data_IF_477908057403
#
_entry.id   IF_477908057403
#
_cell.length_a   1.000
_cell.length_b   1.000
_cell.length_c   1.000
_cell.angle_alpha   90.00
_cell.angle_beta   90.00
_cell.angle_gamma   90.00
#
_symmetry.space_group_name_H-M   'P 1'
#
loop_
_entity.id
_entity.type
_entity.pdbx_description
1 polymer ?
#
# COMPACT_ATOMS: atom_id res chain seq x y z
N UNK A 1 70.21 20.32 -8.78
CA UNK A 1 70.01 20.05 -9.81
C UNK A 1 69.26 18.36 -9.67
N UNK A 2 70.06 17.59 -9.59
CA UNK A 2 69.82 15.74 -9.24
C UNK A 2 68.46 15.74 -8.20
N UNK A 3 68.64 16.75 -6.99
CA UNK A 3 67.44 16.24 -6.09
C UNK A 3 66.14 16.72 -6.64
N UNK A 4 66.24 17.73 -6.84
CA UNK A 4 65.18 18.75 -7.65
C UNK A 4 64.28 17.58 -8.60
N UNK A 5 64.83 16.83 -9.52
CA UNK A 5 64.49 16.22 -10.33
C UNK A 5 63.97 14.88 -10.05
N UNK A 6 63.98 14.50 -8.58
CA UNK A 6 63.93 13.19 -7.89
C UNK A 6 62.42 13.46 -7.35
N UNK A 7 62.18 14.30 -6.47
CA UNK A 7 61.16 15.15 -5.91
C UNK A 7 60.09 15.49 -7.41
N UNK A 8 60.40 16.33 -8.29
CA UNK A 8 59.65 16.36 -9.33
C UNK A 8 58.87 14.97 -10.10
N UNK A 9 59.87 13.69 -10.15
CA UNK A 9 59.59 12.74 -10.45
C UNK A 9 58.23 11.91 -9.43
N UNK A 10 58.88 11.92 -8.10
CA UNK A 10 57.69 11.26 -7.06
C UNK A 10 56.25 11.87 -7.42
N UNK A 11 56.21 13.66 -7.36
CA UNK A 11 55.37 13.89 -7.79
C UNK A 11 54.18 13.62 -8.76
N UNK A 12 55.39 13.47 -9.75
CA UNK A 12 54.44 12.64 -10.93
C UNK A 12 54.13 11.33 -11.06
N UNK A 13 55.09 10.68 -10.39
CA UNK A 13 53.73 9.27 -10.08
C UNK A 13 52.62 9.80 -9.15
N UNK A 14 52.96 10.31 -8.26
CA UNK A 14 51.52 10.40 -7.50
C UNK A 14 50.27 10.79 -8.34
N UNK A 15 50.35 11.83 -9.00
CA UNK A 15 49.77 12.71 -9.86
C UNK A 15 49.28 11.84 -10.69
N UNK A 16 49.88 10.90 -10.98
CA UNK A 16 49.36 9.39 -12.35
C UNK A 16 48.40 8.35 -11.58
N UNK A 17 48.81 8.38 -9.81
CA UNK A 17 48.07 7.63 -9.35
C UNK A 17 46.91 8.44 -8.93
N UNK A 18 46.78 9.37 -8.20
CA UNK A 18 45.61 9.79 -8.30
C UNK A 18 44.58 10.08 -9.52
N UNK A 19 45.29 10.21 -10.78
CA UNK A 19 44.25 10.38 -12.02
C UNK A 19 43.53 9.16 -12.03
N UNK A 20 44.57 7.86 -12.06
CA UNK A 20 43.84 6.98 -12.30
C UNK A 20 42.41 6.10 -11.09
N UNK A 21 43.24 6.51 -9.87
CA UNK A 21 41.58 6.44 -8.71
C UNK A 21 40.69 7.51 -8.58
N UNK A 22 41.29 8.39 -9.82
CA UNK A 22 39.55 9.73 -10.04
C UNK A 22 39.15 8.95 -10.69
N UNK A 23 39.50 8.41 -12.05
CA UNK A 23 38.98 7.87 -12.71
C UNK A 23 37.75 6.67 -12.52
N UNK A 24 39.03 5.51 -11.43
CA UNK A 24 37.80 4.95 -11.46
C UNK A 24 36.67 4.84 -9.98
N UNK A 25 36.55 6.08 -9.63
CA UNK A 25 35.55 6.97 -8.79
C UNK A 25 34.82 7.60 -10.15
N UNK A 26 35.01 8.13 -10.75
CA UNK A 26 34.03 8.82 -11.63
C UNK A 26 33.36 7.94 -12.50
N UNK A 27 33.88 6.53 -12.51
CA UNK A 27 32.97 5.46 -13.08
C UNK A 27 32.14 4.61 -12.20
N UNK A 28 32.49 4.84 -11.26
CA UNK A 28 31.70 4.35 -10.02
C UNK A 28 30.83 5.06 -9.36
N UNK A 29 31.26 6.54 -9.38
CA UNK A 29 29.64 7.75 -9.35
C UNK A 29 28.91 7.81 -10.40
N UNK A 30 28.94 7.48 -12.00
CA UNK A 30 28.08 7.32 -12.91
C UNK A 30 27.27 5.72 -13.17
N UNK A 31 28.29 4.75 -12.49
CA UNK A 31 27.36 3.44 -12.34
C UNK A 31 25.86 3.78 -11.17
N UNK A 32 26.38 4.11 -10.34
CA UNK A 32 25.72 4.40 -8.82
C UNK A 32 24.26 5.49 -9.51
N UNK A 33 25.00 7.08 -10.30
CA UNK A 33 23.63 7.43 -10.73
C UNK A 33 22.47 6.71 -11.76
N UNK A 34 22.96 6.02 -12.24
CA UNK A 34 22.30 5.19 -13.19
C UNK A 34 21.44 4.42 -12.64
N UNK A 35 21.92 3.63 -11.52
CA UNK A 35 21.33 2.71 -10.63
C UNK A 35 20.07 3.81 -9.95
N UNK A 36 20.59 4.73 -9.35
CA UNK A 36 19.22 5.47 -8.76
C UNK A 36 18.30 5.84 -9.20
N UNK A 37 18.88 6.58 -11.28
CA UNK A 37 17.53 6.58 -12.11
C UNK A 37 16.71 5.62 -12.04
N UNK A 38 16.97 4.77 -12.35
CA UNK A 38 16.26 2.86 -12.80
C UNK A 38 15.75 3.02 -11.43
N UNK A 39 16.39 3.34 -9.73
CA UNK A 39 14.98 2.78 -8.73
C UNK A 39 14.32 3.95 -8.48
N UNK A 40 14.61 5.12 -8.81
CA UNK A 40 13.29 6.54 -8.97
C UNK A 40 12.21 6.03 -9.60
N UNK A 41 12.60 5.40 -11.02
CA UNK A 41 11.37 4.89 -12.41
C UNK A 41 10.59 3.95 -11.77
N UNK A 42 11.59 2.88 -10.95
CA UNK A 42 10.48 1.94 -10.46
C UNK A 42 9.97 2.25 -9.40
N UNK A 43 9.76 3.01 -8.14
CA UNK A 43 9.26 3.92 -7.38
C UNK A 43 8.36 4.35 -7.91
N UNK A 44 8.24 5.05 -8.81
CA UNK A 44 7.21 5.56 -9.45
C UNK A 44 5.97 4.83 -10.17
N UNK A 45 6.34 3.54 -10.94
CA UNK A 45 5.69 2.75 -11.41
C UNK A 45 5.38 1.92 -10.41
N UNK A 46 5.96 1.40 -9.15
CA UNK A 46 5.22 0.72 -7.90
C UNK A 46 4.17 1.60 -7.37
N UNK A 47 4.20 2.85 -7.48
CA UNK A 47 3.23 4.06 -6.75
C UNK A 47 1.98 4.20 -7.56
N UNK A 48 2.06 4.51 -9.33
CA UNK A 48 1.08 4.32 -10.06
C UNK A 48 0.22 2.77 -9.93
N UNK A 49 1.28 1.80 -9.73
CA UNK A 49 0.38 0.41 -9.94
C UNK A 49 -0.37 0.47 -8.23
N UNK A 50 0.16 0.87 -7.06
CA UNK A 50 -0.58 0.75 -5.80
C UNK A 50 -1.85 1.65 -6.11
N UNK A 51 -1.68 2.68 -6.25
CA UNK A 51 -2.82 3.68 -6.75
C UNK A 51 -4.04 2.84 -7.13
N UNK A 52 -3.77 2.09 -8.67
CA UNK A 52 -3.99 1.35 -9.69
C UNK A 52 -4.64 0.50 -8.53
N UNK A 53 -4.72 -0.26 -7.82
CA UNK A 53 -5.07 -1.78 -6.97
C UNK A 53 -5.96 -1.21 -5.67
N UNK A 54 -5.15 0.37 -5.40
CA UNK A 54 -6.39 0.68 -4.39
C UNK A 54 -7.87 0.82 -4.91
N UNK A 55 -7.61 1.89 -6.00
CA UNK A 55 -8.49 2.01 -6.33
C UNK A 55 -10.06 1.20 -6.91
N UNK A 56 -9.13 -0.82 -7.48
CA UNK A 56 -9.57 -1.32 -8.03
C UNK A 56 -10.38 -2.40 -6.67
N UNK A 57 -9.28 -2.23 -5.87
CA UNK A 57 -10.35 -2.92 -4.11
C UNK A 57 -11.31 -1.84 -3.85
N UNK A 58 -11.50 -0.71 -3.80
CA UNK A 58 -12.06 0.74 -3.75
C UNK A 58 -13.51 0.01 -4.27
N UNK A 59 -13.31 0.11 -5.61
CA UNK A 59 -14.52 0.19 -6.52
C UNK A 59 -15.45 -1.84 -6.56
N UNK A 60 -14.38 -2.36 -5.87
CA UNK A 60 -14.89 -3.96 -5.38
C UNK A 60 -15.73 -4.00 -4.48
N UNK A 61 -15.03 -3.08 -3.63
CA UNK A 61 -15.96 -2.79 -2.11
C UNK A 61 -16.77 -2.06 -1.80
N UNK A 62 -16.98 -1.09 -2.86
CA UNK A 62 -18.02 0.01 -2.80
C UNK A 62 -18.98 -0.10 -2.58
N UNK A 63 -19.98 -1.38 -2.63
CA UNK A 63 -21.47 -1.67 -2.72
C UNK A 63 -21.34 -2.37 -1.72
N UNK A 64 -20.37 -2.80 -0.60
CA UNK A 64 -20.22 -3.75 0.62
C UNK A 64 -20.64 -2.64 1.51
N UNK A 65 -21.50 -2.54 2.25
CA UNK A 65 -22.00 -1.98 3.46
C UNK A 65 -21.64 -3.17 4.94
N UNK A 66 -21.05 -1.92 5.53
CA UNK A 66 -20.87 -3.19 7.19
C UNK A 66 -21.76 -2.68 8.25
N UNK A 67 -22.56 -3.32 8.96
CA UNK A 67 -23.77 -2.79 9.80
C UNK A 67 -23.55 -3.26 11.13
N UNK A 68 -22.60 -2.22 12.01
CA UNK A 68 -22.43 -2.77 13.50
C UNK A 68 -23.38 -2.83 14.48
N UNK A 69 -23.19 -3.33 15.75
CA UNK A 69 -24.29 -2.72 16.88
C UNK A 69 -25.68 -4.32 16.82
N UNK A 70 -25.82 -4.79 15.81
CA UNK A 70 -26.71 -5.60 15.84
C UNK A 70 -26.94 -6.97 16.69
N UNK A 71 -27.93 -7.14 18.06
CA UNK A 71 -27.08 -8.61 18.83
C UNK A 71 -27.62 -9.71 18.05
N UNK A 72 -26.51 -10.82 18.23
CA UNK A 72 -26.95 -12.03 17.35
C UNK A 72 -28.53 -12.43 17.51
N UNK A 73 -28.95 -12.47 16.12
CA UNK A 73 -30.40 -13.40 16.04
C UNK A 73 -31.41 -13.06 15.75
N UNK A 74 -31.16 -11.33 16.16
CA UNK A 74 -32.51 -10.72 15.56
C UNK A 74 -32.91 -10.67 14.07
N UNK A 75 -32.27 -10.91 13.40
CA UNK A 75 -32.75 -10.99 11.76
C UNK A 75 -33.59 -12.18 11.73
N UNK A 76 -33.68 -13.05 12.63
CA UNK A 76 -34.52 -14.22 12.21
C UNK A 76 -33.86 -15.81 10.99
N UNK A 77 -35.05 -15.85 10.37
CA UNK A 77 -34.57 -17.08 9.33
C UNK A 77 -34.34 -15.90 7.97
N UNK A 78 -34.89 -14.92 7.94
CA UNK A 78 -34.86 -14.01 6.33
C UNK A 78 -34.31 -12.57 7.06
N UNK A 79 -32.90 -12.59 6.55
CA UNK A 79 -32.25 -11.53 6.72
C UNK A 79 -32.46 -10.11 5.81
N UNK A 80 -32.65 -10.64 4.25
CA UNK A 80 -33.00 -9.58 3.58
C UNK A 80 -34.32 -8.74 4.19
N UNK A 81 -35.21 -9.81 4.57
CA UNK A 81 -36.76 -8.93 5.01
C UNK A 81 -36.11 -7.98 6.07
N UNK A 82 -35.35 -8.64 7.26
CA UNK A 82 -35.04 -7.34 8.29
C UNK A 82 -34.42 -6.21 7.54
N UNK A 83 -33.50 -6.74 6.89
CA UNK A 83 -32.64 -5.16 6.69
C UNK A 83 -33.63 -4.24 6.12
N UNK A 84 -34.65 -4.67 4.98
CA UNK A 84 -35.26 -4.11 4.32
C UNK A 84 -36.04 -3.27 5.48
N UNK A 85 -36.79 -3.64 6.23
CA UNK A 85 -37.26 -3.07 7.51
C UNK A 85 -36.79 -1.90 8.49
N UNK A 86 -35.75 -2.46 8.85
CA UNK A 86 -34.44 -1.71 9.73
C UNK A 86 -34.14 -0.60 9.31
N UNK A 87 -33.28 -0.73 7.99
CA UNK A 87 -32.30 0.54 7.19
C UNK A 87 -34.00 1.82 7.16
N UNK A 88 -34.82 1.90 6.51
CA UNK A 88 -35.69 2.57 6.72
C UNK A 88 -35.54 3.63 7.82
N UNK A 89 -35.98 2.87 9.15
CA UNK A 89 -36.39 3.52 10.32
C UNK A 89 -35.25 4.19 10.91
N UNK A 90 -33.97 3.15 10.45
CA UNK A 90 -32.62 3.48 10.83
C UNK A 90 -32.46 5.00 10.08
N UNK A 91 -32.42 5.14 8.80
CA UNK A 91 -31.59 6.24 8.27
C UNK A 91 -32.88 7.73 8.56
N UNK A 92 -34.01 7.46 8.25
CA UNK A 92 -35.13 8.10 8.06
C UNK A 92 -35.42 8.47 6.62
N UNK A 93 -34.99 7.27 5.94
CA UNK A 93 -34.67 7.39 4.46
C UNK A 93 -35.74 6.51 3.76
N UNK A 94 -36.67 7.11 2.63
CA UNK A 94 -37.68 6.32 2.23
C UNK A 94 -36.85 6.28 0.56
N UNK A 95 -36.67 4.69 0.46
CA UNK A 95 -36.11 3.91 -0.76
C UNK A 95 -36.96 3.82 -1.14
N UNK A 96 -36.95 4.48 -2.84
CA UNK A 96 -37.40 4.44 -3.70
C UNK A 96 -36.76 4.32 -4.99
N UNK A 97 -36.70 2.88 -5.63
CA UNK A 97 -37.55 2.13 -5.84
C UNK A 97 -36.84 1.41 -4.21
N UNK A 98 -37.48 0.14 -3.43
CA UNK A 98 -37.11 -0.34 -2.73
C UNK A 98 -35.65 -1.36 -3.07
N UNK A 99 -34.90 -1.24 -1.26
CA UNK A 99 -33.37 -1.39 -1.30
C UNK A 99 -33.36 -3.14 -2.23
N UNK A 100 -32.58 -3.32 -2.85
CA UNK A 100 -32.07 -4.35 -3.83
C UNK A 100 -30.64 -4.97 -2.91
N UNK A 101 -30.78 -6.15 -2.47
CA UNK A 101 -29.77 -7.13 -1.61
C UNK A 101 -28.86 -8.37 -2.32
N UNK A 102 -27.72 -8.00 -3.06
CA UNK A 102 -27.13 -9.24 -3.22
C UNK A 102 -26.72 -10.46 -2.65
N UNK A 103 -26.35 -10.00 -1.78
CA UNK A 103 -26.09 -10.48 -0.51
C UNK A 103 -25.55 -9.90 0.91
N UNK A 104 -26.41 -10.97 2.02
CA UNK A 104 -26.49 -10.16 3.22
C UNK A 104 -25.76 -11.41 3.94
N UNK A 105 -25.36 -11.36 4.77
CA UNK A 105 -24.51 -12.35 5.57
C UNK A 105 -24.12 -11.81 7.00
N UNK A 106 -23.17 -11.99 8.68
CA UNK A 106 -22.49 -11.75 9.20
C UNK A 106 -21.37 -12.41 8.88
N UNK A 107 -20.55 -11.26 9.91
CA UNK A 107 -19.08 -11.59 9.69
C UNK A 107 -18.79 -12.25 10.91
N UNK A 108 -17.40 -13.17 10.71
CA UNK A 108 -17.03 -14.03 11.75
C UNK A 108 -17.65 -14.87 12.45
N UNK A 109 -17.32 -15.81 13.00
CA UNK A 109 -18.19 -17.15 13.50
C UNK A 109 -19.20 -16.83 14.44
N UNK A 110 -19.95 -17.24 14.48
CA UNK A 110 -21.39 -17.56 15.49
C UNK A 110 -20.56 -17.35 16.95
N UNK A 111 -21.01 -16.26 17.59
CA UNK A 111 -20.73 -16.92 19.26
C UNK A 111 -22.01 -17.46 19.56
N UNK A 112 -21.00 -18.59 20.55
CA UNK A 112 -22.00 -19.29 21.17
C UNK A 112 -21.83 -18.53 22.75
N UNK A 113 -23.02 -17.89 23.34
CA UNK A 113 -23.53 -17.01 24.21
C UNK A 113 -23.04 -15.64 24.21
N UNK A 114 -23.53 -15.38 24.80
CA UNK A 114 -23.62 -13.15 24.46
C UNK A 114 -22.64 -12.62 25.39
N UNK A 115 -21.52 -13.38 25.55
CA UNK A 115 -20.15 -13.13 26.29
C UNK A 115 -18.88 -13.19 26.14
N UNK A 116 -18.66 -13.70 24.67
CA UNK A 116 -17.53 -13.90 24.52
C UNK A 116 -16.79 -12.60 23.06
N UNK A 117 -15.84 -12.15 23.93
CA UNK A 117 -14.93 -10.54 23.31
C UNK A 117 -14.31 -11.04 21.91
N UNK A 118 -14.36 -9.72 20.97
CA UNK A 118 -13.76 -10.06 19.66
C UNK A 118 -12.58 -10.40 20.03
N UNK A 119 -12.16 -11.41 18.80
CA UNK A 119 -10.75 -11.66 18.63
C UNK A 119 -10.21 -10.62 17.24
N UNK A 120 -9.36 -9.54 17.68
CA UNK A 120 -9.23 -8.53 17.34
C UNK A 120 -7.68 -8.56 16.07
N UNK A 121 -8.66 -8.52 14.74
CA UNK A 121 -7.59 -8.48 13.66
C UNK A 121 -7.32 -6.93 13.09
#
# INVERSE_FOLDING_TARGET
MVALTAETRSMRLDTAGFQSQMSVLDQRVATVETQIASWTDRDLELSHLRSKLTDLEDKSRRNNVRLLGFPEGVEGADIFFYLRDILPKLTDVKFDPPLEFQRAHRLGPRRQDGNSCPAQS
#
